data_IF_905398018216
#
_entry.id   IF_905398018216
#
_cell.length_a   1.000
_cell.length_b   1.000
_cell.length_c   1.000
_cell.angle_alpha   90.00
_cell.angle_beta   90.00
_cell.angle_gamma   90.00
#
_symmetry.space_group_name_H-M   'P 1'
#
loop_
_entity.id
_entity.type
_entity.pdbx_description
1 polymer ?
#
# COMPACT_ATOMS: atom_id res chain seq x y z
N UNK A 1 -16.17 -8.31 -2.08
CA UNK A 1 -15.45 -7.19 -1.66
C UNK A 1 -16.67 -6.78 -0.57
N UNK A 2 -16.05 -7.07 0.79
CA UNK A 2 -16.61 -6.76 1.57
C UNK A 2 -16.08 -5.55 2.70
N UNK A 3 -16.43 -4.24 2.76
CA UNK A 3 -15.58 -3.11 3.49
C UNK A 3 -16.23 -2.81 4.91
N UNK A 4 -15.70 -3.18 6.03
CA UNK A 4 -16.04 -3.08 7.90
C UNK A 4 -15.51 -1.58 7.72
N UNK A 5 -15.98 -1.05 8.72
CA UNK A 5 -15.80 0.00 9.59
C UNK A 5 -14.91 -0.63 10.82
N UNK A 6 -14.02 -0.35 10.87
CA UNK A 6 -12.62 -0.87 12.07
C UNK A 6 -13.03 -0.15 13.45
N UNK A 7 -13.20 1.27 13.10
CA UNK A 7 -13.24 2.39 13.85
C UNK A 7 -14.38 3.76 13.90
N UNK A 8 -15.29 4.05 14.87
CA UNK A 8 -16.02 5.63 14.34
C UNK A 8 -17.06 5.01 14.36
N UNK A 9 -18.21 6.20 14.34
CA UNK A 9 -19.70 6.21 13.81
C UNK A 9 -19.90 6.88 12.58
N UNK A 10 -19.35 6.40 11.30
CA UNK A 10 -19.81 7.33 10.06
C UNK A 10 -21.34 7.64 9.64
N UNK A 11 -21.61 8.58 9.56
CA UNK A 11 -23.01 8.66 8.61
C UNK A 11 -23.21 7.42 8.08
N UNK A 12 -24.62 7.59 7.43
CA UNK A 12 -24.45 6.80 6.16
C UNK A 12 -24.36 7.74 4.87
N UNK A 13 -24.06 8.83 4.53
CA UNK A 13 -24.11 9.66 3.53
C UNK A 13 -22.25 9.60 3.80
N UNK A 14 -21.40 9.58 4.65
CA UNK A 14 -19.83 9.68 4.24
C UNK A 14 -19.57 8.22 4.42
N UNK A 15 -20.60 7.16 4.75
CA UNK A 15 -19.97 5.55 4.17
C UNK A 15 -20.40 5.72 2.39
N UNK A 16 -21.13 5.62 2.21
CA UNK A 16 -21.52 6.05 0.88
C UNK A 16 -20.81 7.13 -0.05
N UNK A 17 -20.25 8.02 0.22
CA UNK A 17 -19.12 8.65 -0.14
C UNK A 17 -17.62 7.89 -0.66
N UNK A 18 -17.41 7.51 0.97
CA UNK A 18 -16.23 6.82 0.68
C UNK A 18 -16.46 5.74 -0.20
N UNK A 19 -17.53 5.08 -0.22
CA UNK A 19 -18.00 4.03 -1.07
C UNK A 19 -17.32 4.33 -2.32
N UNK A 20 -18.14 5.58 -3.12
CA UNK A 20 -17.63 5.74 -4.47
C UNK A 20 -16.48 6.47 -5.04
N UNK A 21 -15.92 6.64 -3.68
CA UNK A 21 -14.05 7.28 -4.18
C UNK A 21 -13.69 5.71 -4.44
N UNK A 22 -13.73 4.89 -3.43
CA UNK A 22 -13.38 3.34 -3.46
C UNK A 22 -13.57 2.74 -4.70
N UNK A 23 -14.20 2.73 -4.87
CA UNK A 23 -15.04 2.10 -6.65
C UNK A 23 -14.68 2.71 -7.71
N UNK A 24 -14.34 3.91 -7.89
CA UNK A 24 -13.67 4.68 -8.71
C UNK A 24 -12.69 4.43 -9.21
N UNK A 25 -11.62 4.24 -8.08
CA UNK A 25 -10.23 4.02 -7.74
C UNK A 25 -10.23 2.53 -8.24
N UNK A 26 -11.06 1.91 -8.30
CA UNK A 26 -11.01 0.44 -8.50
C UNK A 26 -11.06 0.33 -9.94
N UNK A 27 -12.11 1.03 -10.38
CA UNK A 27 -12.59 0.86 -12.11
C UNK A 27 -11.09 1.18 -12.54
N UNK A 28 -10.88 2.68 -12.39
CA UNK A 28 -9.11 3.24 -13.16
C UNK A 28 -7.98 2.15 -12.85
N UNK A 29 -7.89 1.27 -11.37
CA UNK A 29 -6.99 0.22 -11.51
C UNK A 29 -7.00 -0.89 -12.55
N UNK A 30 -8.35 -1.09 -12.72
CA UNK A 30 -8.72 -2.57 -13.38
C UNK A 30 -8.63 -2.24 -15.25
N UNK A 31 -8.50 -0.43 -15.42
CA UNK A 31 -8.23 -0.25 -16.73
C UNK A 31 -6.91 -0.67 -17.13
N UNK A 32 -6.79 -1.72 -17.98
CA UNK A 32 -5.80 -2.38 -18.26
C UNK A 32 -4.31 -1.21 -18.19
N UNK A 33 -3.55 -1.47 -17.46
CA UNK A 33 -2.46 -0.24 -17.78
C UNK A 33 -1.48 -0.37 -19.10
N UNK A 34 -1.60 0.90 -19.81
CA UNK A 34 -1.33 0.86 -21.13
C UNK A 34 0.03 -0.37 -21.11
N UNK A 35 0.23 -0.99 -21.92
CA UNK A 35 1.54 -1.71 -22.53
C UNK A 35 3.00 -1.27 -23.11
N UNK A 36 3.01 0.35 -22.59
CA UNK A 36 3.67 1.37 -22.63
C UNK A 36 4.15 0.98 -21.18
N UNK A 37 5.33 -0.04 -21.19
CA UNK A 37 6.40 -0.43 -20.01
C UNK A 37 6.39 1.37 -19.17
N UNK A 38 5.97 1.98 -18.16
CA UNK A 38 6.08 3.69 -17.61
C UNK A 38 7.51 3.73 -16.80
N UNK A 39 8.22 4.50 -16.86
CA UNK A 39 9.60 4.78 -16.30
C UNK A 39 9.49 4.52 -15.20
N UNK A 40 9.95 3.34 -14.60
CA UNK A 40 10.67 2.26 -13.50
C UNK A 40 10.52 3.94 -12.45
N UNK A 41 9.88 4.07 -11.03
CA UNK A 41 10.16 4.97 -9.98
C UNK A 41 11.52 5.19 -9.70
N UNK A 42 12.18 5.94 -9.59
CA UNK A 42 13.21 5.86 -9.71
C UNK A 42 13.64 5.71 -7.79
N UNK A 43 12.99 5.31 -7.04
CA UNK A 43 12.58 5.36 -5.66
C UNK A 43 13.00 3.80 -5.83
N UNK A 44 12.27 3.06 -7.12
CA UNK A 44 12.40 1.36 -7.32
C UNK A 44 13.71 0.85 -7.54
N UNK A 45 14.56 2.20 -7.94
CA UNK A 45 15.53 1.71 -8.82
C UNK A 45 16.70 0.18 -8.59
N UNK A 46 16.95 -0.67 -9.02
CA UNK A 46 17.64 -2.05 -8.17
C UNK A 46 19.38 -0.97 -8.11
N UNK A 47 19.64 -0.40 -9.16
CA UNK A 47 20.95 -0.65 -9.10
C UNK A 47 21.25 0.78 -7.33
N UNK A 48 20.04 1.30 -6.98
CA UNK A 48 19.88 2.12 -5.84
C UNK A 48 19.59 1.24 -4.52
N UNK A 49 19.13 -0.21 -4.73
CA UNK A 49 18.50 -0.93 -3.62
C UNK A 49 19.82 -1.83 -2.99
N UNK A 50 20.50 -2.16 -4.66
CA UNK A 50 21.09 -3.71 -4.63
C UNK A 50 22.86 -3.17 -4.48
N UNK A 51 23.09 -1.81 -4.41
CA UNK A 51 24.11 -1.62 -4.46
C UNK A 51 25.27 -2.56 -3.16
N UNK A 52 24.49 -2.35 -2.11
CA UNK A 52 25.56 -3.03 -1.07
C UNK A 52 24.79 -4.46 -0.48
N UNK A 53 25.76 -5.25 -0.30
CA UNK A 53 25.08 -6.41 0.66
C UNK A 53 24.70 -6.07 1.88
N UNK A 54 23.49 -5.90 2.48
CA UNK A 54 23.22 -5.73 3.64
C UNK A 54 23.48 -6.88 5.03
N UNK A 55 23.93 -6.66 5.71
CA UNK A 55 24.28 -8.02 6.71
C UNK A 55 23.31 -8.61 6.88
N UNK A 56 23.21 -9.91 7.15
CA UNK A 56 22.24 -10.90 7.38
C UNK A 56 21.34 -10.36 8.90
N UNK A 57 20.10 -10.38 9.36
CA UNK A 57 19.42 -10.05 10.26
C UNK A 57 19.43 -11.39 10.86
N UNK A 58 20.27 -11.17 12.67
CA UNK A 58 20.11 -12.05 13.33
C UNK A 58 19.15 -12.49 14.13
N UNK A 59 18.99 -13.56 15.39
CA UNK A 59 17.61 -13.86 15.50
C UNK A 59 17.10 -12.61 16.43
N UNK A 60 17.95 -11.81 17.07
CA UNK A 60 17.32 -10.61 18.08
C UNK A 60 16.93 -9.58 16.79
N UNK A 61 17.12 -9.32 15.60
CA UNK A 61 17.19 -8.37 15.08
C UNK A 61 15.84 -7.78 14.62
N UNK A 62 14.41 -8.31 15.17
CA UNK A 62 12.78 -8.29 14.55
C UNK A 62 12.56 -8.30 16.07
N UNK A 63 13.29 -9.07 17.03
CA UNK A 63 12.57 -8.71 18.34
C UNK A 63 12.52 -7.61 19.22
N UNK A 64 12.57 -6.48 18.27
CA UNK A 64 12.49 -4.75 19.34
C UNK A 64 11.59 -4.19 18.77
N UNK A 65 10.31 -4.63 17.90
CA UNK A 65 9.26 -3.79 17.66
C UNK A 65 8.20 -4.03 18.37
N UNK A 66 8.11 -3.44 19.58
CA UNK A 66 7.30 -3.32 20.52
C UNK A 66 6.72 -2.24 20.56
N UNK A 67 5.79 -1.55 19.74
CA UNK A 67 5.00 -0.33 19.41
C UNK A 67 3.22 -0.67 20.39
N UNK A 68 3.44 -0.14 22.20
CA UNK A 68 2.47 0.04 23.13
C UNK A 68 1.52 1.19 21.93
N UNK A 69 0.19 0.71 21.56
CA UNK A 69 -1.13 1.48 21.37
C UNK A 69 -2.06 0.68 21.66
#
# INVERSE_FOLDING_TARGET
MTIKVVRGNPTPEELAAALAVVRARAVTASEEPSTTEAPRDAWSDPSRIATHRLPHPGPASWGRTYWPS
#
